data_IF_957900802700
#
_entry.id   IF_957900802700
#
_cell.length_a   1.000
_cell.length_b   1.000
_cell.length_c   1.000
_cell.angle_alpha   90.00
_cell.angle_beta   90.00
_cell.angle_gamma   90.00
#
_symmetry.space_group_name_H-M   'P 1'
#
loop_
_entity.id
_entity.type
_entity.pdbx_description
1 polymer ?
#
# COMPACT_ATOMS: atom_id res chain seq x y z
N UNK A 1 8.59 12.92 -0.22
CA UNK A 1 9.69 12.48 -0.19
C UNK A 1 10.14 11.60 1.21
N UNK A 2 10.42 10.70 0.81
CA UNK A 2 10.68 9.62 1.60
C UNK A 2 11.48 10.38 3.38
N UNK A 3 11.14 9.99 4.32
CA UNK A 3 11.67 10.54 5.59
C UNK A 3 13.11 9.88 5.38
N UNK A 4 13.69 10.44 6.45
CA UNK A 4 15.04 10.01 6.68
C UNK A 4 14.86 8.30 7.79
N UNK A 5 13.25 8.67 8.29
CA UNK A 5 13.29 7.34 9.12
C UNK A 5 12.54 6.29 8.33
N UNK A 6 11.95 6.40 6.84
CA UNK A 6 11.32 5.47 6.19
C UNK A 6 12.51 4.99 5.40
N UNK A 7 14.12 5.67 5.35
CA UNK A 7 15.24 5.08 4.66
C UNK A 7 16.05 3.87 6.12
N UNK A 8 16.10 4.28 6.91
CA UNK A 8 16.37 3.42 7.85
C UNK A 8 15.54 2.08 8.39
N UNK A 9 14.32 2.33 8.23
CA UNK A 9 13.60 1.23 8.33
C UNK A 9 13.87 0.49 6.89
N UNK A 10 13.48 0.87 5.73
CA UNK A 10 13.98 0.39 4.28
C UNK A 10 15.12 -0.99 4.53
N UNK A 11 16.41 0.29 5.39
CA UNK A 11 17.23 -0.62 4.87
C UNK A 11 17.72 -1.38 6.27
N UNK A 12 16.71 -1.34 7.06
CA UNK A 12 16.78 -2.46 8.17
C UNK A 12 16.44 -3.74 7.71
N UNK A 13 15.17 -3.87 6.86
CA UNK A 13 14.12 -4.51 6.46
C UNK A 13 15.21 -5.19 5.13
N UNK A 14 16.24 -4.53 4.14
CA UNK A 14 16.99 -5.18 2.93
C UNK A 14 18.28 -5.55 3.99
N UNK A 15 18.89 -5.86 5.34
CA UNK A 15 19.89 -6.25 5.64
C UNK A 15 18.87 -7.60 6.65
N UNK A 16 17.69 -7.20 7.10
CA UNK A 16 17.51 -8.75 7.52
C UNK A 16 16.96 -9.84 7.04
N UNK A 17 15.94 -9.41 5.61
CA UNK A 17 15.08 -9.95 4.97
C UNK A 17 16.20 -10.59 3.28
N UNK A 18 16.83 -9.56 3.18
CA UNK A 18 17.10 -9.39 1.28
C UNK A 18 19.10 -10.17 1.33
N UNK A 19 19.48 -9.28 2.79
CA UNK A 19 20.95 -9.79 2.48
C UNK A 19 21.47 -11.13 2.88
N UNK A 20 20.61 -11.96 3.97
CA UNK A 20 20.85 -13.36 4.27
C UNK A 20 20.41 -14.28 3.00
N UNK A 21 19.97 -13.68 2.20
CA UNK A 21 19.65 -14.49 0.74
C UNK A 21 20.55 -14.18 -0.39
N UNK A 22 21.26 -12.98 -0.03
CA UNK A 22 22.09 -12.98 -0.87
C UNK A 22 21.51 -12.11 -2.17
N UNK A 23 20.18 -11.54 -2.42
CA UNK A 23 19.82 -10.24 -2.70
C UNK A 23 20.48 -9.09 -3.01
N UNK A 24 20.76 -8.29 -3.89
CA UNK A 24 21.20 -7.22 -4.34
C UNK A 24 19.94 -6.33 -4.07
N UNK A 25 20.77 -4.70 -3.57
CA UNK A 25 19.68 -3.87 -3.39
C UNK A 25 18.70 -3.36 -4.40
N UNK A 26 19.30 -3.42 -5.71
CA UNK A 26 18.32 -3.39 -6.64
C UNK A 26 17.24 -4.18 -7.14
N UNK A 27 17.75 -5.86 -6.66
CA UNK A 27 16.58 -6.64 -6.87
C UNK A 27 15.30 -6.26 -5.81
N UNK A 28 15.69 -5.90 -4.53
CA UNK A 28 14.59 -5.86 -3.42
C UNK A 28 14.05 -4.70 -3.42
N UNK A 29 14.54 -3.62 -4.03
CA UNK A 29 14.25 -2.09 -4.37
C UNK A 29 12.93 -2.48 -5.14
N UNK A 30 13.14 -3.61 -6.62
CA UNK A 30 12.07 -3.26 -7.40
C UNK A 30 11.28 -4.08 -6.88
N UNK A 31 11.33 -5.20 -5.58
CA UNK A 31 10.49 -6.15 -5.48
C UNK A 31 9.52 -4.99 -4.56
N UNK A 32 10.09 -4.32 -3.23
CA UNK A 32 9.04 -3.35 -2.61
C UNK A 32 8.53 -2.09 -3.37
N UNK A 33 8.95 -1.51 -4.25
CA UNK A 33 8.48 -0.84 -5.68
C UNK A 33 7.19 -1.35 -5.93
N UNK A 34 7.55 -3.15 -6.50
CA UNK A 34 5.76 -3.53 -6.85
C UNK A 34 5.28 -3.91 -5.88
N UNK A 35 5.33 -4.40 -4.24
CA UNK A 35 4.41 -3.95 -3.56
C UNK A 35 3.72 -3.17 -3.01
N UNK A 36 4.29 -1.50 -3.14
CA UNK A 36 4.07 -0.59 -2.70
C UNK A 36 2.70 -0.40 -3.98
N UNK A 37 3.23 -0.35 -5.21
CA UNK A 37 2.09 -0.16 -6.00
C UNK A 37 1.07 -1.27 -5.93
N UNK A 38 1.05 -2.42 -5.28
CA UNK A 38 -0.38 -3.05 -5.38
C UNK A 38 -1.02 -2.60 -4.29
N UNK A 39 -0.27 -2.17 -2.78
CA UNK A 39 -1.03 -1.53 -1.82
C UNK A 39 -1.82 -0.46 -2.13
N UNK A 40 -1.04 0.98 -3.11
CA UNK A 40 -1.87 1.85 -2.96
C UNK A 40 -3.30 1.75 -4.31
N UNK A 41 -2.88 0.56 -5.01
CA UNK A 41 -3.95 0.39 -5.98
C UNK A 41 -5.33 -0.40 -5.37
N UNK A 42 -4.95 -0.81 -4.09
CA UNK A 42 -5.89 -1.84 -3.52
C UNK A 42 -6.75 -0.63 -2.93
N UNK A 43 -5.87 0.08 -2.09
CA UNK A 43 -6.27 1.54 -0.93
C UNK A 43 -6.92 2.21 -2.01
N UNK A 44 -7.05 2.27 -3.16
CA UNK A 44 -7.58 3.30 -4.16
C UNK A 44 -9.03 2.56 -3.95
N UNK A 45 -9.32 1.48 -4.59
CA UNK A 45 -10.02 0.64 -5.14
C UNK A 45 -10.92 0.35 -3.86
N UNK A 46 -10.33 0.04 -2.38
CA UNK A 46 -11.03 -0.22 -1.83
C UNK A 46 -11.77 1.37 -1.35
N UNK A 47 -11.23 2.74 -1.34
CA UNK A 47 -11.77 3.57 -1.08
C UNK A 47 -13.11 3.84 -2.10
N UNK A 48 -12.72 4.00 -2.99
CA UNK A 48 -13.90 4.06 -4.26
C UNK A 48 -14.99 2.81 -3.77
N UNK A 49 -14.82 1.52 -3.26
CA UNK A 49 -15.83 0.77 -3.35
C UNK A 49 -16.61 1.14 -1.85
N UNK A 50 -16.17 1.56 -0.91
CA UNK A 50 -16.72 1.92 0.45
C UNK A 50 -17.52 3.56 0.07
N UNK A 51 -16.99 4.64 -0.98
CA UNK A 51 -17.63 5.43 -1.70
C UNK A 51 -18.83 5.31 -2.18
N UNK A 52 -18.85 4.07 -2.95
CA UNK A 52 -19.94 3.82 -3.06
C UNK A 52 -21.34 2.86 -2.65
N UNK A 53 -20.62 2.42 -1.44
CA UNK A 53 -21.40 1.97 -0.42
C UNK A 53 -21.87 2.57 0.16
N UNK A 54 -21.24 3.72 0.59
CA UNK A 54 -21.75 4.84 1.24
C UNK A 54 -22.99 5.47 0.76
N UNK A 55 -23.12 6.05 -0.81
CA UNK A 55 -23.93 7.11 -1.64
C UNK A 55 -25.35 5.55 -1.60
N UNK A 56 -25.02 4.40 -1.94
CA UNK A 56 -26.11 3.53 -1.82
C UNK A 56 -26.98 3.77 -0.58
N UNK A 57 -26.07 3.53 0.54
CA UNK A 57 -26.84 3.29 2.20
C UNK A 57 -27.69 4.59 1.79
N UNK A 58 -26.74 5.98 1.60
CA UNK A 58 -27.72 7.21 1.69
C UNK A 58 -28.57 7.38 0.99
N UNK A 59 -29.04 6.94 -0.34
CA UNK A 59 -29.82 6.54 -1.53
C UNK A 59 -31.26 5.74 -0.89
N UNK A 60 -30.72 4.92 0.11
CA UNK A 60 -31.85 4.19 0.88
C UNK A 60 -32.42 4.74 1.64
N UNK A 61 -31.94 5.41 2.31
CA UNK A 61 -32.05 5.87 3.42
C UNK A 61 -33.14 7.23 3.40
N UNK A 62 -32.63 8.00 2.12
CA UNK A 62 -33.51 9.12 1.34
C UNK A 62 -35.08 8.67 0.64
N UNK A 63 -35.41 7.19 0.36
CA UNK A 63 -35.85 6.69 -0.03
C UNK A 63 -37.06 6.07 1.07
N UNK A 64 -37.15 6.08 2.03
CA UNK A 64 -37.84 5.58 3.35
C UNK A 64 -38.22 6.81 4.23
N UNK A 65 -37.78 7.68 4.04
CA UNK A 65 -37.68 9.01 4.87
C UNK A 65 -38.43 10.03 4.25
#
# INVERSE_FOLDING_TARGET
MYSSEDLERFYFQYQTEALPHGESLQSFCVNQMIKSIIYLRFYDCFTIFNAVNQKFKCDRTARYN
#
